data_IF_964850715293
#
_entry.id   IF_964850715293
#
_cell.length_a   1.000
_cell.length_b   1.000
_cell.length_c   1.000
_cell.angle_alpha   90.00
_cell.angle_beta   90.00
_cell.angle_gamma   90.00
#
_symmetry.space_group_name_H-M   'P 1'
#
loop_
_entity.id
_entity.type
_entity.pdbx_description
1 polymer ?
#
# COMPACT_ATOMS: atom_id res chain seq x y z
N UNK A 1 15.14 -83.51 -3.78
CA UNK A 1 15.53 -82.93 -5.09
C UNK A 1 14.36 -82.35 -5.88
N UNK A 2 14.60 -81.29 -6.70
CA UNK A 2 15.68 -80.32 -6.55
C UNK A 2 15.71 -78.89 -6.65
N UNK A 3 16.17 -77.92 -5.63
CA UNK A 3 16.09 -76.40 -6.09
C UNK A 3 17.09 -76.50 -7.13
N UNK A 4 16.60 -75.09 -7.84
CA UNK A 4 16.82 -74.96 -8.89
C UNK A 4 16.84 -73.19 -8.35
N UNK A 5 18.08 -72.57 -8.05
CA UNK A 5 18.59 -70.98 -8.12
C UNK A 5 18.24 -70.69 -9.41
N UNK A 6 18.10 -69.45 -9.64
CA UNK A 6 18.31 -68.41 -11.30
C UNK A 6 18.87 -67.37 -10.40
N UNK A 7 20.40 -67.27 -10.11
CA UNK A 7 20.60 -66.14 -10.07
C UNK A 7 21.62 -65.18 -11.38
N UNK A 8 21.66 -64.32 -11.89
CA UNK A 8 22.50 -63.36 -12.30
C UNK A 8 22.05 -62.21 -12.84
N UNK A 9 22.72 -60.94 -12.66
CA UNK A 9 23.27 -59.65 -13.27
C UNK A 9 22.16 -58.72 -13.76
N UNK A 10 21.97 -57.73 -12.94
CA UNK A 10 22.22 -56.51 -13.16
C UNK A 10 22.47 -55.81 -14.48
N UNK A 11 21.55 -54.44 -14.60
CA UNK A 11 21.70 -53.49 -14.74
C UNK A 11 21.51 -52.52 -14.17
N UNK A 12 22.05 -51.52 -13.07
CA UNK A 12 21.76 -50.45 -12.26
C UNK A 12 21.94 -49.14 -13.72
N UNK A 13 20.52 -48.70 -13.94
CA UNK A 13 20.30 -48.07 -14.72
C UNK A 13 20.34 -46.16 -13.80
N UNK A 14 21.83 -45.85 -14.35
CA UNK A 14 22.48 -44.32 -13.67
C UNK A 14 21.15 -44.05 -14.61
N UNK A 15 20.26 -43.02 -14.14
CA UNK A 15 18.72 -42.23 -13.89
C UNK A 15 19.91 -40.95 -14.34
N UNK A 16 20.46 -40.75 -15.28
CA UNK A 16 21.01 -39.52 -15.70
C UNK A 16 20.24 -38.17 -14.98
N UNK A 17 20.08 -37.81 -14.10
CA UNK A 17 19.41 -36.77 -14.10
C UNK A 17 20.04 -35.93 -15.44
N UNK A 18 18.73 -35.73 -15.58
CA UNK A 18 18.44 -34.92 -16.88
C UNK A 18 18.50 -33.49 -16.32
N UNK A 19 19.56 -32.51 -15.94
CA UNK A 19 19.86 -31.45 -15.38
C UNK A 19 18.51 -30.52 -15.88
N UNK A 20 17.97 -30.40 -14.65
CA UNK A 20 16.72 -29.31 -14.24
C UNK A 20 17.80 -28.14 -15.13
N UNK A 21 16.42 -27.57 -16.11
CA UNK A 21 17.27 -26.23 -16.38
C UNK A 21 17.56 -25.49 -14.64
N UNK A 22 18.38 -24.62 -14.87
CA UNK A 22 18.87 -23.64 -13.60
C UNK A 22 17.75 -22.63 -14.17
N UNK A 23 16.81 -22.30 -13.43
CA UNK A 23 16.32 -21.49 -12.89
C UNK A 23 16.99 -20.16 -12.80
N UNK A 24 17.35 -19.41 -14.10
CA UNK A 24 17.50 -18.21 -14.04
C UNK A 24 16.37 -17.72 -13.02
N UNK A 25 16.59 -17.24 -11.71
CA UNK A 25 15.64 -16.38 -10.90
C UNK A 25 14.76 -15.20 -11.89
N UNK A 26 13.73 -15.30 -11.54
CA UNK A 26 13.13 -14.55 -13.37
C UNK A 26 13.43 -13.14 -12.20
N UNK A 27 14.29 -12.22 -13.27
CA UNK A 27 14.15 -10.87 -12.60
C UNK A 27 12.90 -10.34 -12.98
N UNK A 28 12.63 -9.74 -12.03
CA UNK A 28 11.40 -8.93 -12.15
C UNK A 28 11.73 -7.78 -13.66
N UNK A 29 10.77 -7.62 -14.57
CA UNK A 29 11.01 -6.82 -16.14
C UNK A 29 11.55 -5.47 -15.72
N UNK A 30 12.66 -5.08 -16.99
CA UNK A 30 12.84 -3.60 -17.08
C UNK A 30 11.41 -2.86 -16.95
N UNK A 31 11.57 -1.53 -16.37
CA UNK A 31 10.35 -0.63 -16.30
C UNK A 31 9.96 -0.16 -17.79
N UNK A 32 8.95 -0.69 -18.80
CA UNK A 32 8.44 -0.27 -19.70
C UNK A 32 8.78 1.21 -19.58
N UNK A 33 8.49 1.79 -19.04
CA UNK A 33 8.59 3.68 -18.95
C UNK A 33 8.73 4.26 -17.50
N UNK A 34 9.45 5.15 -17.25
CA UNK A 34 9.67 5.99 -16.06
C UNK A 34 8.61 7.63 -16.20
N UNK A 35 8.14 7.82 -15.81
CA UNK A 35 7.76 9.44 -15.93
C UNK A 35 8.13 10.41 -13.64
N UNK A 36 8.60 11.16 -14.43
CA UNK A 36 8.74 12.26 -13.15
C UNK A 36 8.12 13.57 -12.75
N UNK A 37 7.14 13.63 -12.23
CA UNK A 37 6.34 14.81 -11.81
C UNK A 37 6.77 15.74 -11.03
N UNK A 38 7.60 16.94 -11.25
CA UNK A 38 8.24 17.69 -10.53
C UNK A 38 7.70 19.35 -10.58
N UNK A 39 8.67 20.06 -9.91
CA UNK A 39 8.56 21.50 -9.89
C UNK A 39 9.64 22.00 -8.62
N UNK A 40 10.16 23.20 -8.90
CA UNK A 40 11.35 23.75 -8.16
C UNK A 40 11.44 23.32 -6.61
N UNK A 41 10.40 22.65 -6.14
CA UNK A 41 10.48 21.62 -4.52
C UNK A 41 10.45 20.39 -4.36
N UNK A 42 9.62 20.25 -3.44
CA UNK A 42 9.38 18.67 -3.65
C UNK A 42 7.97 18.70 -3.79
N UNK A 43 7.73 16.66 -4.61
CA UNK A 43 6.61 16.50 -5.09
C UNK A 43 6.72 14.88 -4.28
N UNK A 44 6.03 14.34 -3.89
CA UNK A 44 5.50 12.99 -3.30
C UNK A 44 4.95 12.59 -3.38
N UNK A 45 4.29 11.55 -4.55
CA UNK A 45 3.47 10.34 -4.80
C UNK A 45 3.21 9.52 -3.49
N UNK A 46 2.24 9.44 -2.80
CA UNK A 46 1.56 8.55 -1.72
C UNK A 46 1.01 7.28 -1.91
N UNK A 47 0.27 6.96 -3.17
CA UNK A 47 -0.41 5.92 -3.61
C UNK A 47 -1.05 6.34 -5.53
N UNK A 48 -1.02 5.19 -5.95
CA UNK A 48 -1.44 4.55 -7.25
C UNK A 48 -2.55 3.91 -7.05
N UNK A 49 -3.37 4.16 -8.43
CA UNK A 49 -4.26 3.21 -9.16
C UNK A 49 -4.87 3.09 -10.36
N UNK A 50 -5.25 2.20 -10.85
CA UNK A 50 -5.24 2.19 -12.29
C UNK A 50 -6.41 1.49 -12.64
N UNK A 51 -7.77 2.13 -13.99
CA UNK A 51 -8.94 1.52 -14.30
C UNK A 51 -8.67 1.83 -15.62
N UNK A 52 -8.92 0.67 -16.61
CA UNK A 52 -8.75 0.98 -18.09
C UNK A 52 -7.76 1.72 -18.52
N UNK A 53 -7.60 2.15 -19.11
CA UNK A 53 -6.83 3.09 -19.67
C UNK A 53 -6.36 4.21 -19.17
N UNK A 54 -6.33 4.66 -17.72
CA UNK A 54 -6.13 5.75 -16.43
C UNK A 54 -5.45 5.27 -15.30
N UNK A 55 -4.40 5.88 -14.85
CA UNK A 55 -3.66 5.48 -14.81
C UNK A 55 -3.21 6.91 -13.35
N UNK A 56 -4.06 6.55 -12.00
CA UNK A 56 -4.02 7.93 -10.87
C UNK A 56 -2.99 7.60 -10.19
N UNK A 57 -2.31 8.91 -9.58
CA UNK A 57 -1.59 9.21 -8.88
C UNK A 57 -1.79 10.26 -7.81
N UNK A 58 -1.53 10.06 -6.79
CA UNK A 58 -2.12 11.37 -5.52
C UNK A 58 -1.10 11.44 -5.00
N UNK A 59 -0.68 12.33 -3.78
CA UNK A 59 -0.11 13.14 -3.27
C UNK A 59 0.33 14.52 -2.53
N UNK A 60 1.30 14.55 -2.02
CA UNK A 60 1.39 16.44 -1.75
C UNK A 60 2.41 16.81 -2.58
N UNK A 61 2.26 18.36 -2.52
CA UNK A 61 3.23 19.36 -3.52
C UNK A 61 3.48 20.58 -2.85
N UNK A 62 4.77 20.83 -2.62
CA UNK A 62 5.43 22.46 -2.09
C UNK A 62 5.34 23.54 -3.30
N UNK A 63 5.06 23.00 -4.72
CA UNK A 63 5.00 23.88 -5.55
C UNK A 63 3.74 23.98 -6.87
N UNK A 64 3.80 24.22 -7.37
CA UNK A 64 2.34 24.52 -8.44
C UNK A 64 2.93 23.41 -9.82
N UNK A 65 2.06 22.61 -9.60
CA UNK A 65 2.33 21.20 -10.90
C UNK A 65 1.32 21.45 -12.41
N UNK A 66 0.61 22.89 -11.86
CA UNK A 66 -0.84 22.66 -12.65
C UNK A 66 -1.57 23.93 -13.13
N UNK A 67 -2.72 23.95 -13.57
CA UNK A 67 -3.42 25.40 -14.13
C UNK A 67 -4.04 25.72 -12.54
N UNK A 68 -4.41 24.39 -11.31
CA UNK A 68 -4.70 25.10 -10.36
C UNK A 68 -3.33 25.94 -9.50
N UNK A 69 -3.95 26.78 -8.47
CA UNK A 69 -2.95 27.64 -8.09
C UNK A 69 -2.59 26.91 -6.87
N UNK A 70 -1.10 27.39 -6.62
CA UNK A 70 -0.43 26.71 -5.11
C UNK A 70 -1.51 27.43 -4.09
N UNK A 71 -1.53 26.67 -3.02
CA UNK A 71 -2.22 27.18 -1.37
C UNK A 71 -1.50 26.87 -0.69
N UNK A 72 -1.34 27.38 0.52
CA UNK A 72 -0.62 27.21 1.69
C UNK A 72 0.79 26.86 1.83
N UNK A 73 1.34 25.78 2.65
CA UNK A 73 2.69 25.23 2.56
C UNK A 73 2.84 24.25 1.49
N UNK A 74 1.53 22.80 1.80
CA UNK A 74 1.28 21.88 0.73
C UNK A 74 0.22 21.79 0.70
N UNK A 75 0.10 21.29 -0.76
CA UNK A 75 -1.14 20.71 -1.38
C UNK A 75 -1.58 19.78 -2.00
N UNK A 76 -2.74 18.84 -1.59
CA UNK A 76 -2.85 17.82 -2.18
C UNK A 76 -2.92 17.96 -3.71
N UNK A 77 -2.29 16.67 -3.94
CA UNK A 77 -2.74 16.80 -5.47
C UNK A 77 -2.82 15.97 -6.24
N UNK A 78 -3.41 15.26 -7.77
CA UNK A 78 -4.11 14.43 -8.27
C UNK A 78 -3.43 14.33 -8.96
N UNK A 79 -2.97 13.28 -10.34
CA UNK A 79 -2.50 13.14 -11.47
C UNK A 79 -3.02 12.59 -12.56
N UNK A 80 -3.79 12.36 -13.46
CA UNK A 80 -3.76 11.12 -14.57
C UNK A 80 -2.62 10.75 -15.36
N UNK A 81 -2.12 9.97 -15.94
CA UNK A 81 -1.92 9.05 -16.81
C UNK A 81 -2.50 8.55 -17.88
N UNK A 82 -2.23 8.10 -19.27
CA UNK A 82 -2.47 7.17 -19.83
C UNK A 82 -1.76 5.70 -19.14
N UNK A 83 -2.24 4.56 -19.84
CA UNK A 83 -0.99 3.38 -19.33
C UNK A 83 0.30 3.41 -20.63
N UNK A 84 0.37 4.59 -20.99
CA UNK A 84 1.94 4.83 -21.98
C UNK A 84 2.75 5.84 -21.22
N UNK A 85 2.41 5.70 -20.14
CA UNK A 85 3.04 6.81 -19.48
C UNK A 85 2.67 8.45 -20.10
N UNK A 86 2.03 9.04 -20.73
CA UNK A 86 1.72 10.65 -20.78
C UNK A 86 0.95 11.30 -20.21
N UNK A 87 1.02 12.22 -19.30
CA UNK A 87 0.48 12.82 -18.38
C UNK A 87 -0.62 13.66 -19.17
N UNK A 88 -1.97 13.51 -18.65
CA UNK A 88 -3.29 13.68 -19.21
C UNK A 88 -3.83 15.48 -18.39
N UNK A 89 -3.65 15.07 -16.87
CA UNK A 89 -4.27 16.60 -16.56
C UNK A 89 -3.47 16.13 -15.13
N UNK A 90 -3.53 17.21 -14.32
CA UNK A 90 -2.70 17.43 -12.67
C UNK A 90 -4.05 18.52 -12.18
N UNK A 91 -4.30 18.34 -11.36
CA UNK A 91 -5.07 19.17 -10.28
C UNK A 91 -4.62 19.16 -8.90
N UNK A 92 -4.44 20.29 -8.30
CA UNK A 92 -4.09 20.47 -7.33
C UNK A 92 -5.34 21.01 -6.08
N UNK A 93 -5.64 20.43 -4.74
CA UNK A 93 -6.44 20.53 -3.83
C UNK A 93 -5.84 21.27 -2.36
N UNK A 94 -5.99 22.54 -2.11
CA UNK A 94 -5.12 23.21 -1.23
C UNK A 94 -6.08 24.43 0.26
N UNK A 95 -5.39 24.52 1.34
CA UNK A 95 -6.32 25.29 1.88
C UNK A 95 -4.93 26.33 2.33
N UNK A 96 -5.01 27.21 3.25
CA UNK A 96 -4.02 28.22 3.63
C UNK A 96 -3.35 27.35 4.78
N UNK A 97 -3.46 26.01 5.29
CA UNK A 97 -2.90 25.05 5.89
C UNK A 97 -1.16 24.30 4.89
N UNK A 98 -1.49 22.71 5.48
CA UNK A 98 -1.08 21.94 5.08
C UNK A 98 -1.79 20.37 4.55
N UNK A 99 -1.83 20.08 3.24
CA UNK A 99 -3.17 19.24 2.90
C UNK A 99 -2.08 18.38 2.22
N UNK A 100 -2.62 17.19 2.04
CA UNK A 100 -2.35 16.25 1.86
C UNK A 100 -3.28 15.05 0.59
N UNK A 101 -2.96 14.31 0.05
CA UNK A 101 -3.86 13.24 -0.30
C UNK A 101 -2.85 11.63 -0.09
N UNK A 102 -3.06 10.61 0.66
CA UNK A 102 -2.43 9.60 1.01
C UNK A 102 -3.02 8.41 0.10
N UNK A 103 -4.41 8.35 -0.42
CA UNK A 103 -4.55 7.25 -0.90
C UNK A 103 -5.73 7.58 -2.40
N UNK A 104 -5.66 6.62 -3.08
CA UNK A 104 -6.44 6.35 -4.30
C UNK A 104 -6.88 5.26 -4.93
N UNK A 105 -8.54 5.61 -5.15
CA UNK A 105 -9.20 4.11 -5.68
C UNK A 105 -10.05 4.75 -6.81
N UNK A 106 -10.28 3.37 -8.19
CA UNK A 106 -11.24 4.02 -8.81
C UNK A 106 -12.18 3.40 -8.95
N UNK A 107 -13.62 3.55 -10.04
CA UNK A 107 -14.65 3.09 -9.94
C UNK A 107 -14.17 2.25 -11.63
N UNK A 108 -15.27 1.67 -12.03
CA UNK A 108 -15.39 1.08 -13.44
C UNK A 108 -15.79 1.93 -14.33
N UNK A 109 -15.98 3.16 -13.82
CA UNK A 109 -16.18 4.31 -15.29
C UNK A 109 -15.11 4.95 -14.73
N UNK A 110 -14.00 4.98 -14.46
CA UNK A 110 -12.96 5.49 -14.60
C UNK A 110 -12.87 6.61 -14.05
N UNK A 111 -13.33 7.24 -12.87
CA UNK A 111 -13.59 8.26 -11.89
C UNK A 111 -12.47 8.09 -10.83
N UNK A 112 -12.28 8.95 -10.00
CA UNK A 112 -11.21 8.42 -8.87
C UNK A 112 -11.56 8.79 -7.84
N UNK A 113 -11.42 8.21 -6.79
CA UNK A 113 -11.88 8.77 -5.33
C UNK A 113 -10.49 9.11 -4.32
N UNK A 114 -10.53 10.16 -4.09
CA UNK A 114 -8.80 10.46 -3.14
C UNK A 114 -9.35 10.72 -1.93
N UNK A 115 -8.91 10.26 -0.71
CA UNK A 115 -8.75 10.00 0.07
C UNK A 115 -7.28 10.99 0.97
N UNK A 116 -7.91 11.88 1.76
CA UNK A 116 -6.17 12.52 2.54
C UNK A 116 -6.65 13.42 3.58
N UNK A 117 -5.77 14.29 4.10
CA UNK A 117 -5.85 15.08 5.50
C UNK A 117 -5.56 16.45 4.42
N UNK A 118 -6.46 17.70 5.82
CA UNK A 118 -6.50 18.79 5.48
C UNK A 118 -6.15 19.55 6.65
N UNK A 119 -5.20 20.79 6.91
CA UNK A 119 -5.19 21.27 8.29
C UNK A 119 -6.18 22.84 8.39
N UNK A 120 -6.78 22.44 7.06
CA UNK A 120 -7.56 23.99 6.84
C UNK A 120 -8.73 23.68 6.76
N UNK A 121 -9.88 24.21 6.08
CA UNK A 121 -11.21 24.23 5.48
C UNK A 121 -11.26 24.41 3.86
N UNK A 122 -11.89 23.48 3.35
CA UNK A 122 -11.83 23.40 1.63
C UNK A 122 -13.39 23.77 1.48
N UNK A 123 -13.38 24.71 0.52
CA UNK A 123 -15.25 25.39 0.08
C UNK A 123 -15.63 26.20 1.38
N UNK A 124 -16.35 25.45 1.79
CA UNK A 124 -17.26 26.38 2.56
C UNK A 124 -17.70 25.15 3.84
N UNK A 125 -16.37 24.16 3.98
CA UNK A 125 -16.26 23.69 5.49
C UNK A 125 -15.71 24.44 6.51
N UNK A 126 -15.36 23.98 7.87
CA UNK A 126 -14.54 24.65 8.55
C UNK A 126 -13.58 23.58 9.19
N UNK A 127 -12.58 23.80 9.37
CA UNK A 127 -11.58 22.94 9.82
C UNK A 127 -11.75 22.81 11.81
N UNK A 128 -12.25 21.50 11.99
CA UNK A 128 -13.02 20.95 13.39
C UNK A 128 -11.77 21.31 14.48
N UNK A 129 -10.20 21.47 14.15
CA UNK A 129 -9.36 21.57 15.41
C UNK A 129 -7.72 20.59 14.66
N UNK A 130 -7.48 19.50 15.03
CA UNK A 130 -6.32 19.35 14.43
C UNK A 130 -6.67 19.20 12.93
N UNK A 131 -5.63 18.31 12.38
CA UNK A 131 -6.11 17.57 10.98
C UNK A 131 -7.35 17.27 10.83
N UNK A 132 -7.95 17.57 9.59
CA UNK A 132 -9.44 16.71 9.34
C UNK A 132 -8.79 15.84 8.06
N UNK A 133 -10.18 15.06 8.28
CA UNK A 133 -9.70 13.86 6.92
C UNK A 133 -11.05 14.39 5.75
N UNK A 134 -10.57 14.33 4.39
CA UNK A 134 -11.50 14.61 3.12
C UNK A 134 -11.49 13.22 2.38
N UNK A 135 -12.65 13.32 2.21
CA UNK A 135 -12.61 12.44 0.97
C UNK A 135 -13.18 13.08 -0.54
N UNK A 136 -12.82 12.76 -1.73
CA UNK A 136 -13.01 13.81 -2.53
C UNK A 136 -13.44 12.76 -4.27
N UNK A 137 -14.15 13.25 -4.88
CA UNK A 137 -14.70 12.47 -6.21
C UNK A 137 -14.10 12.87 -7.04
N UNK A 138 -13.24 12.29 -8.18
CA UNK A 138 -13.15 13.46 -9.87
C UNK A 138 -13.55 12.63 -10.80
N UNK A 139 -14.31 12.93 -12.06
CA UNK A 139 -14.53 12.41 -13.07
C UNK A 139 -13.26 12.13 -13.52
N UNK A 140 -13.17 11.49 -15.03
CA UNK A 140 -12.20 10.63 -15.47
C UNK A 140 -11.56 11.95 -16.54
N UNK A 141 -12.32 13.30 -16.48
CA UNK A 141 -11.73 14.65 -17.59
C UNK A 141 -11.38 15.52 -16.26
N UNK A 142 -11.29 15.23 -15.03
CA UNK A 142 -9.94 15.49 -14.05
C UNK A 142 -11.26 16.56 -13.43
N UNK A 143 -12.57 16.68 -13.59
CA UNK A 143 -13.56 17.73 -12.78
C UNK A 143 -14.34 17.14 -11.26
N UNK A 144 -14.15 18.11 -10.45
CA UNK A 144 -14.06 17.49 -8.57
C UNK A 144 -15.42 17.13 -8.88
N UNK A 145 -16.01 15.98 -8.42
CA UNK A 145 -17.83 15.59 -8.46
C UNK A 145 -18.00 16.08 -7.04
N UNK A 146 -17.58 15.99 -6.20
CA UNK A 146 -17.76 16.37 -4.39
C UNK A 146 -16.71 16.05 -3.92
N UNK A 147 -16.54 16.90 -2.42
CA UNK A 147 -15.74 16.51 -1.39
C UNK A 147 -16.92 16.60 -0.34
N UNK A 148 -16.27 15.59 0.71
CA UNK A 148 -16.43 15.70 2.06
C UNK A 148 -15.56 15.80 2.70
N UNK A 149 -15.51 16.89 3.73
CA UNK A 149 -14.29 16.90 4.74
C UNK A 149 -15.03 16.71 6.27
N UNK A 150 -14.18 15.89 7.12
CA UNK A 150 -14.89 15.82 8.32
C UNK A 150 -13.68 15.58 9.55
N UNK A 151 -14.05 15.53 10.46
CA UNK A 151 -13.02 15.88 11.75
C UNK A 151 -13.57 15.86 13.02
N UNK A 152 -12.72 15.86 14.06
CA UNK A 152 -12.75 16.48 15.64
C UNK A 152 -11.93 17.50 16.11
N UNK A 153 -11.81 17.58 17.44
CA UNK A 153 -10.98 18.64 17.83
C UNK A 153 -9.58 18.47 18.03
N UNK A 154 -9.40 16.81 17.55
CA UNK A 154 -8.01 16.68 17.79
C UNK A 154 -7.35 15.93 15.75
N UNK A 155 -6.57 15.45 15.74
CA UNK A 155 -6.01 14.90 14.43
C UNK A 155 -6.51 13.88 13.99
N UNK A 156 -7.29 13.89 13.00
CA UNK A 156 -7.99 12.80 12.22
C UNK A 156 -7.12 12.63 10.66
N UNK A 157 -7.29 11.66 10.47
CA UNK A 157 -6.90 11.07 9.02
C UNK A 157 -7.03 9.91 8.56
N UNK A 158 -7.60 10.10 7.43
CA UNK A 158 -8.14 8.98 6.26
C UNK A 158 -6.33 8.62 5.64
N UNK A 159 -6.54 7.59 5.66
CA UNK A 159 -4.74 6.79 5.11
C UNK A 159 -5.06 5.74 4.06
N UNK A 160 -6.68 5.15 3.73
CA UNK A 160 -6.74 4.14 2.90
C UNK A 160 -8.18 4.18 2.39
N UNK A 161 -8.68 3.94 1.05
CA UNK A 161 -9.52 3.77 0.17
C UNK A 161 -9.67 2.58 -0.51
N UNK A 162 -11.34 2.26 -0.81
CA UNK A 162 -11.46 0.91 -1.57
C UNK A 162 -12.53 1.03 -1.84
N UNK A 163 -12.67 0.66 -3.29
CA UNK A 163 -14.34 0.87 -4.20
C UNK A 163 -14.83 -0.86 -4.26
N UNK A 164 -16.03 -0.97 -4.13
CA UNK A 164 -16.25 -2.65 -4.52
C UNK A 164 -17.20 -2.31 -5.79
N UNK A 165 -17.21 -3.65 -6.56
CA UNK A 165 -17.76 -3.71 -7.72
C UNK A 165 -18.72 -3.38 -8.16
N UNK A 166 -19.70 -2.56 -7.38
CA UNK A 166 -20.62 -2.09 -7.33
C UNK A 166 -20.04 -0.57 -7.61
N UNK A 167 -19.40 0.40 -7.23
CA UNK A 167 -19.05 1.29 -6.76
C UNK A 167 -19.33 2.32 -5.36
N UNK A 168 -19.51 1.19 -4.55
CA UNK A 168 -19.68 1.32 -3.38
C UNK A 168 -18.07 1.54 -2.29
N UNK A 169 -18.33 2.69 -1.91
CA UNK A 169 -17.02 3.73 -1.07
C UNK A 169 -16.57 3.27 0.15
N UNK A 170 -15.74 2.57 0.49
CA UNK A 170 -15.24 2.34 1.72
C UNK A 170 -13.50 3.39 1.93
N UNK A 171 -13.64 3.73 3.27
CA UNK A 171 -12.34 4.33 3.65
C UNK A 171 -11.48 3.68 5.08
N UNK A 172 -10.55 4.11 5.40
CA UNK A 172 -10.09 3.66 6.79
C UNK A 172 -9.38 4.86 7.38
N UNK A 173 -8.85 4.60 8.48
CA UNK A 173 -8.17 6.08 8.95
C UNK A 173 -7.95 5.57 10.67
N UNK A 174 -7.54 6.99 11.35
CA UNK A 174 -7.20 7.19 12.29
C UNK A 174 -7.76 8.17 13.17
N UNK A 175 -8.12 8.47 14.62
CA UNK A 175 -8.83 9.62 15.00
C UNK A 175 -7.95 9.54 16.48
N UNK A 176 -7.72 10.84 16.39
CA UNK A 176 -6.93 11.46 18.51
C UNK A 176 -8.27 12.05 18.61
N UNK A 177 -9.80 11.56 18.37
CA UNK A 177 -10.67 12.25 19.12
C UNK A 177 -12.25 10.92 19.58
N UNK A 178 -12.97 11.82 19.66
CA UNK A 178 -14.03 10.70 19.44
C UNK A 178 -15.03 11.12 18.22
N UNK A 179 -15.16 10.34 17.30
CA UNK A 179 -15.82 10.01 16.11
C UNK A 179 -16.78 8.85 16.22
N UNK A 180 -18.16 9.39 15.76
CA UNK A 180 -19.47 8.44 15.36
C UNK A 180 -19.64 8.04 16.46
N UNK A 181 -19.78 6.40 16.45
CA UNK A 181 -20.15 5.52 17.51
C UNK A 181 -19.40 5.32 19.03
N UNK A 182 -17.97 5.98 19.26
CA UNK A 182 -17.11 5.55 20.24
C UNK A 182 -16.12 7.09 20.42
N UNK A 183 -15.65 6.90 21.56
CA UNK A 183 -14.35 7.70 21.94
C UNK A 183 -13.06 7.18 22.98
N UNK A 184 -12.33 8.08 23.22
CA UNK A 184 -11.45 8.35 24.21
C UNK A 184 -10.14 9.18 24.05
N UNK A 185 -10.55 10.69 24.27
CA UNK A 185 -9.81 11.48 23.21
C UNK A 185 -8.30 11.64 23.26
N UNK A 186 -7.82 10.77 23.92
CA UNK A 186 -5.92 10.79 24.23
C UNK A 186 -5.18 10.17 23.65
N UNK A 187 -5.61 9.14 22.94
CA UNK A 187 -4.70 8.39 22.05
C UNK A 187 -5.58 8.13 20.38
N UNK A 188 -5.21 7.52 19.65
CA UNK A 188 -5.62 7.23 18.00
C UNK A 188 -6.32 5.85 18.21
N UNK A 189 -7.61 6.25 17.40
CA UNK A 189 -8.49 5.11 17.45
C UNK A 189 -8.89 4.87 16.16
N UNK A 190 -8.71 3.58 15.52
CA UNK A 190 -9.24 3.23 13.75
C UNK A 190 -10.76 3.48 13.76
N UNK A 191 -10.65 4.67 12.08
CA UNK A 191 -11.94 4.81 12.00
C UNK A 191 -11.83 4.27 10.74
N UNK A 192 -13.42 3.71 10.21
CA UNK A 192 -13.96 3.21 8.87
C UNK A 192 -15.50 3.81 8.61
N UNK A 193 -15.29 3.43 7.44
CA UNK A 193 -16.78 3.94 6.81
C UNK A 193 -17.30 3.52 5.27
N UNK A 194 -18.77 3.60 5.00
CA UNK A 194 -18.78 3.71 4.05
C UNK A 194 -20.10 4.81 3.47
N UNK A 195 -19.49 4.96 1.69
CA UNK A 195 -20.35 5.91 1.55
C UNK A 195 -20.80 5.50 -0.05
N UNK A 196 -22.27 6.10 -0.31
CA UNK A 196 -22.60 6.25 -1.80
C UNK A 196 -22.01 6.97 -2.69
N UNK A 197 -22.34 6.72 -3.63
CA UNK A 197 -21.65 6.75 -4.93
C UNK A 197 -21.67 8.41 -5.31
N UNK A 198 -22.56 9.20 -4.46
CA UNK A 198 -22.85 10.73 -4.07
C UNK A 198 -22.20 11.30 -3.17
N UNK A 199 -20.76 10.46 -2.38
CA UNK A 199 -20.79 10.88 -0.76
C UNK A 199 -21.23 11.13 0.28
N UNK A 200 -22.58 10.27 0.71
CA UNK A 200 -23.15 10.43 1.48
C UNK A 200 -23.06 9.18 2.59
N UNK A 201 -22.73 9.55 3.81
CA UNK A 201 -22.53 8.19 4.57
C UNK A 201 -23.68 7.55 4.85
N UNK A 202 -23.44 6.16 4.57
CA UNK A 202 -23.83 4.93 5.17
C UNK A 202 -23.88 4.54 6.37
N UNK A 203 -22.60 4.67 7.07
CA UNK A 203 -22.37 4.28 8.17
C UNK A 203 -20.78 4.68 8.59
N UNK A 204 -20.76 5.18 9.69
CA UNK A 204 -18.68 5.76 10.21
C UNK A 204 -18.82 4.55 11.71
N UNK A 205 -18.06 4.42 11.51
CA UNK A 205 -17.67 3.56 12.76
C UNK A 205 -16.18 4.20 13.53
N UNK A 206 -15.56 3.99 14.51
CA UNK A 206 -14.68 4.11 15.64
C UNK A 206 -13.97 2.55 16.17
N UNK A 207 -13.27 1.94 16.01
CA UNK A 207 -13.03 0.80 16.91
C UNK A 207 -11.46 1.03 17.39
N UNK A 208 -11.16 0.42 18.87
CA UNK A 208 -9.88 0.21 19.20
C UNK A 208 -10.06 -0.32 20.72
N UNK A 209 -8.69 0.24 21.16
CA UNK A 209 -8.60 0.10 22.54
C UNK A 209 -8.17 0.86 23.25
N UNK A 210 -7.84 0.93 24.76
CA UNK A 210 -7.03 2.03 25.34
C UNK A 210 -6.06 3.04 25.19
N UNK A 211 -5.47 2.21 24.46
CA UNK A 211 -4.14 2.41 23.97
C UNK A 211 -3.63 2.58 21.69
N UNK A 212 -3.00 3.11 21.45
CA UNK A 212 -3.42 4.14 20.05
C UNK A 212 -3.29 2.79 19.21
N UNK A 213 -3.91 2.78 18.20
CA UNK A 213 -4.42 2.22 17.31
C UNK A 213 -4.43 2.56 15.53
N UNK A 214 -3.64 2.13 14.78
CA UNK A 214 -3.60 3.13 13.96
C UNK A 214 -3.72 2.31 12.63
N UNK A 215 -4.70 2.70 11.91
CA UNK A 215 -4.98 2.08 10.38
C UNK A 215 -4.26 2.86 9.14
N UNK A 216 -3.52 1.93 8.79
CA UNK A 216 -2.75 2.67 7.24
C UNK A 216 -3.71 2.36 5.99
N UNK A 217 -3.72 0.84 5.95
CA UNK A 217 -4.35 0.02 4.83
C UNK A 217 -5.82 -0.41 4.91
N UNK A 218 -6.69 -0.49 3.02
CA UNK A 218 -7.87 -1.26 3.39
C UNK A 218 -8.21 -1.92 1.86
N UNK A 219 -8.84 -2.76 1.87
CA UNK A 219 -9.47 -3.91 0.70
C UNK A 219 -10.70 -4.48 0.81
N UNK A 220 -11.03 -4.31 -0.45
CA UNK A 220 -12.73 -4.96 -0.21
C UNK A 220 -12.29 -6.18 -1.21
N UNK A 221 -13.22 -7.01 -0.66
CA UNK A 221 -13.71 -8.09 -1.55
C UNK A 221 -14.79 -7.62 -2.64
N UNK A 222 -15.18 -8.58 -3.72
CA UNK A 222 -16.46 -8.49 -4.53
C UNK A 222 -17.51 -8.52 -3.91
N UNK A 223 -17.23 -9.74 -2.57
CA UNK A 223 -18.31 -9.66 -1.49
C UNK A 223 -18.32 -8.70 -0.22
N UNK A 224 -17.94 -7.67 -0.77
CA UNK A 224 -18.01 -6.36 0.62
C UNK A 224 -17.45 -7.19 1.43
N UNK A 225 -16.43 -8.02 1.93
CA UNK A 225 -15.84 -8.12 2.76
C UNK A 225 -14.79 -6.77 3.42
N UNK A 226 -14.41 -6.38 4.35
CA UNK A 226 -13.23 -5.04 4.14
C UNK A 226 -12.25 -5.70 4.95
N UNK A 227 -11.42 -5.70 4.83
CA UNK A 227 -9.99 -5.93 5.66
C UNK A 227 -9.13 -4.36 5.75
N UNK A 228 -8.93 -4.60 6.84
CA UNK A 228 -8.05 -3.18 7.75
C UNK A 228 -6.79 -3.99 8.23
N UNK A 229 -5.78 -3.11 7.68
CA UNK A 229 -4.33 -3.34 8.32
C UNK A 229 -3.84 -2.06 9.16
N UNK A 230 -2.94 -2.04 9.97
CA UNK A 230 -2.03 -0.98 10.42
C UNK A 230 -1.65 -1.55 11.92
N UNK A 231 -1.08 -0.73 13.08
CA UNK A 231 -0.79 -1.09 14.13
C UNK A 231 -1.24 -0.87 15.28
N UNK A 232 -1.33 -1.25 16.49
CA UNK A 232 -1.77 -1.34 17.48
C UNK A 232 -0.57 -1.53 18.91
N UNK A 233 -0.64 -0.51 19.90
CA UNK A 233 -0.15 -0.62 21.20
C UNK A 233 -0.77 -0.90 22.25
N UNK A 234 -2.19 -1.52 22.11
CA UNK A 234 -3.03 -2.25 22.47
C UNK A 234 -3.15 -3.83 22.82
N UNK A 235 -3.98 -4.59 23.00
CA UNK A 235 -4.84 -5.95 22.74
C UNK A 235 -5.93 -5.89 21.97
N UNK A 236 -5.71 -5.94 20.07
CA UNK A 236 -7.12 -5.46 19.72
C UNK A 236 -7.54 -7.14 19.60
N UNK A 237 -6.85 -8.17 20.05
CA UNK A 237 -7.68 -9.37 19.61
C UNK A 237 -7.43 -9.85 20.92
N UNK A 238 -7.54 -9.24 21.92
CA UNK A 238 -8.01 -9.71 23.33
C UNK A 238 -6.43 -10.56 23.91
N UNK A 239 -5.55 -10.91 23.10
CA UNK A 239 -4.73 -11.55 23.82
C UNK A 239 -3.11 -11.31 24.01
N UNK A 240 -2.48 -10.75 22.90
CA UNK A 240 -1.21 -9.82 22.76
C UNK A 240 -0.98 -8.31 23.22
N UNK A 241 -0.17 -7.99 23.90
CA UNK A 241 0.13 -6.79 24.50
C UNK A 241 1.21 -6.64 25.31
N UNK A 242 2.47 -6.93 24.60
CA UNK A 242 4.03 -6.56 25.75
C UNK A 242 4.48 -4.99 25.24
N UNK A 243 3.67 -3.84 25.29
CA UNK A 243 4.45 -2.41 25.61
C UNK A 243 4.50 -1.69 23.74
N UNK A 244 4.83 -2.46 23.17
CA UNK A 244 5.34 -2.43 21.97
C UNK A 244 3.84 -2.44 20.76
N UNK A 245 4.06 -1.55 19.52
CA UNK A 245 3.55 -1.48 18.47
C UNK A 245 3.23 -2.61 17.86
N UNK A 246 2.33 -3.45 17.56
CA UNK A 246 1.88 -4.89 16.83
C UNK A 246 1.45 -5.08 15.47
N UNK A 247 1.23 -5.63 14.93
CA UNK A 247 0.48 -5.61 13.34
C UNK A 247 -0.99 -6.03 13.68
N UNK A 248 -2.09 -5.16 13.12
CA UNK A 248 -3.28 -6.19 13.24
C UNK A 248 -3.64 -6.19 11.57
N UNK A 249 -4.49 -7.10 11.60
CA UNK A 249 -5.40 -7.31 10.36
C UNK A 249 -6.87 -7.59 10.90
N UNK A 250 -7.96 -6.69 10.82
CA UNK A 250 -9.16 -6.30 10.99
C UNK A 250 -10.17 -6.78 9.88
N UNK A 251 -10.93 -7.63 9.91
CA UNK A 251 -12.04 -8.06 9.13
C UNK A 251 -13.61 -7.55 9.49
N UNK A 252 -14.15 -6.82 9.14
CA UNK A 252 -15.47 -5.81 8.65
C UNK A 252 -16.31 -6.80 7.73
N UNK A 253 -17.88 -7.07 8.00
CA UNK A 253 -18.68 -7.19 6.83
C UNK A 253 -19.31 -5.68 6.49
N UNK A 254 -19.90 -5.85 5.30
CA UNK A 254 -20.66 -4.56 5.05
C UNK A 254 -20.97 -4.01 5.58
N UNK A 255 -21.55 -3.81 6.89
CA UNK A 255 -22.65 -3.42 7.50
C UNK A 255 -21.20 -2.55 8.63
N UNK A 256 -20.06 -3.16 8.56
CA UNK A 256 -18.95 -2.56 9.29
C UNK A 256 -18.97 -3.17 11.00
N UNK A 257 -19.53 -4.41 10.63
CA UNK A 257 -19.66 -5.08 11.68
C UNK A 257 -18.46 -5.95 12.07
N UNK A 258 -17.46 -6.00 12.86
CA UNK A 258 -16.10 -6.28 13.49
C UNK A 258 -16.60 -7.73 13.13
N UNK A 259 -15.80 -9.08 12.50
CA UNK A 259 -15.97 -10.35 11.96
C UNK A 259 -15.18 -11.01 12.93
N UNK A 260 -13.50 -10.45 12.88
CA UNK A 260 -12.40 -10.98 13.44
C UNK A 260 -11.44 -9.83 13.46
N UNK A 261 -10.35 -10.05 13.96
CA UNK A 261 -9.04 -9.23 13.96
C UNK A 261 -7.65 -10.28 14.56
N UNK A 262 -6.64 -9.79 13.68
CA UNK A 262 -5.90 -10.94 14.00
C UNK A 262 -3.89 -9.88 14.63
N UNK A 263 -3.77 -10.10 15.62
CA UNK A 263 -2.42 -9.55 15.70
C UNK A 263 -1.29 -10.45 15.45
N UNK A 264 -0.30 -9.69 15.04
CA UNK A 264 0.82 -10.36 14.50
C UNK A 264 2.29 -9.11 15.33
N UNK A 265 2.90 -9.96 16.77
CA UNK A 265 3.49 -9.77 17.26
C UNK A 265 5.02 -10.73 16.76
N UNK A 266 6.10 -10.26 16.43
CA UNK A 266 7.60 -10.80 16.02
C UNK A 266 7.96 -10.53 16.84
N UNK A 267 7.65 -9.71 17.84
CA UNK A 267 9.34 -9.11 18.63
C UNK A 267 9.44 -7.52 18.37
N UNK A 268 9.42 -6.71 19.26
CA UNK A 268 9.12 -5.45 18.97
C UNK A 268 8.11 -4.96 18.34
N UNK A 269 8.71 -3.37 17.65
CA UNK A 269 7.55 -3.33 16.75
C UNK A 269 7.59 -3.53 15.60
N UNK A 270 5.88 -3.77 15.49
CA UNK A 270 5.84 -4.35 13.35
C UNK A 270 4.55 -3.64 13.32
N UNK A 271 4.42 -3.47 12.03
CA UNK A 271 3.34 -2.19 11.35
C UNK A 271 3.30 -2.42 9.92
N UNK A 272 2.07 -2.80 9.68
CA UNK A 272 1.31 -3.18 8.31
C UNK A 272 0.93 -1.87 7.35
N UNK A 273 1.58 -1.45 6.75
CA UNK A 273 1.23 -0.47 5.55
C UNK A 273 0.42 -0.46 4.38
N UNK A 274 0.12 -2.03 4.34
CA UNK A 274 -1.12 -1.94 2.83
C UNK A 274 -1.64 -3.37 3.19
N UNK A 275 -2.67 -3.31 2.65
CA UNK A 275 -3.28 -4.85 2.27
C UNK A 275 -3.55 -5.01 0.82
N UNK A 276 -3.98 -6.09 0.31
CA UNK A 276 -4.71 -6.40 -0.79
C UNK A 276 -5.25 -7.98 -1.10
N UNK A 277 -6.13 -7.93 -1.51
CA UNK A 277 -6.79 -9.13 -1.51
C UNK A 277 -6.66 -9.98 -3.11
N UNK A 278 -6.31 -11.20 -3.18
CA UNK A 278 -6.01 -11.63 -4.34
C UNK A 278 -7.63 -12.51 -5.21
N UNK A 279 -7.47 -12.94 -6.54
CA UNK A 279 -8.33 -13.40 -7.02
C UNK A 279 -9.07 -14.56 -6.58
N UNK A 280 -8.29 -15.52 -5.62
CA UNK A 280 -8.19 -16.40 -5.16
C UNK A 280 -8.79 -16.47 -3.47
N UNK A 281 -8.99 -15.12 -2.92
CA UNK A 281 -9.55 -14.44 -1.82
C UNK A 281 -8.45 -14.51 -0.51
N UNK A 282 -7.58 -15.18 -1.30
CA UNK A 282 -6.29 -14.65 0.01
C UNK A 282 -6.12 -13.34 0.21
N UNK A 283 -5.75 -12.98 1.20
CA UNK A 283 -5.43 -11.83 1.84
C UNK A 283 -3.94 -11.61 2.40
N UNK A 284 -3.54 -10.58 1.96
CA UNK A 284 -2.22 -10.09 1.39
C UNK A 284 -1.72 -8.99 2.52
N UNK A 285 -0.65 -9.09 3.07
CA UNK A 285 -0.30 -7.97 3.87
C UNK A 285 0.94 -7.71 3.73
N UNK A 286 1.70 -6.08 3.60
CA UNK A 286 2.77 -5.81 3.36
C UNK A 286 3.01 -4.53 4.25
N UNK A 287 4.53 -4.79 4.83
CA UNK A 287 5.08 -3.98 6.34
C UNK A 287 6.43 -4.17 6.63
N UNK A 288 6.35 -3.78 7.86
CA UNK A 288 7.41 -3.94 8.31
C UNK A 288 7.72 -4.28 10.12
N UNK A 289 8.86 -5.17 10.31
CA UNK A 289 8.87 -5.96 11.77
C UNK A 289 10.27 -5.75 12.33
N UNK A 290 10.47 -5.85 13.14
CA UNK A 290 11.99 -5.55 13.76
C UNK A 290 12.41 -6.89 14.91
N UNK A 291 11.51 -7.80 14.69
CA UNK A 291 11.87 -9.09 15.03
C UNK A 291 11.42 -10.36 14.49
N UNK A 292 11.89 -11.76 14.38
CA UNK A 292 11.75 -12.88 13.17
C UNK A 292 10.53 -13.80 13.52
N UNK A 293 9.90 -14.11 12.52
CA UNK A 293 8.86 -15.06 12.29
C UNK A 293 8.30 -15.68 11.63
N UNK A 294 7.62 -16.70 12.14
CA UNK A 294 7.47 -18.44 11.74
C UNK A 294 8.68 -18.81 10.88
N UNK A 295 10.04 -18.82 11.67
CA UNK A 295 11.13 -19.26 10.84
C UNK A 295 12.02 -18.09 9.88
N UNK A 296 11.59 -17.55 9.39
CA UNK A 296 11.84 -16.02 8.52
C UNK A 296 12.55 -15.35 9.97
N UNK A 297 13.90 -14.34 9.46
CA UNK A 297 15.18 -14.14 9.97
C UNK A 297 14.97 -12.95 9.51
N UNK A 298 15.29 -11.91 10.99
CA UNK A 298 15.10 -10.37 10.36
C UNK A 298 17.08 -10.81 10.39
N UNK A 299 17.26 -9.85 9.02
CA UNK A 299 18.80 -9.78 8.71
C UNK A 299 19.29 -8.25 8.83
N UNK A 300 19.17 -7.15 9.59
CA UNK A 300 18.75 -6.05 9.82
C UNK A 300 18.49 -5.52 11.31
N UNK A 301 18.01 -4.74 11.32
CA UNK A 301 17.27 -3.55 12.67
C UNK A 301 15.79 -4.11 12.00
N UNK A 302 15.42 -3.83 10.51
CA UNK A 302 13.87 -3.25 10.31
C UNK A 302 14.51 -4.34 8.88
N UNK A 303 12.72 -5.43 8.76
CA UNK A 303 12.85 -6.08 7.59
C UNK A 303 11.81 -5.72 7.38
N UNK A 304 11.34 -5.84 5.51
CA UNK A 304 9.95 -5.87 5.31
C UNK A 304 9.50 -7.22 5.70
N UNK A 305 8.11 -7.25 5.67
CA UNK A 305 7.08 -8.80 6.16
C UNK A 305 6.29 -8.39 5.51
N UNK A 306 5.98 -9.72 4.45
CA UNK A 306 5.18 -9.99 3.87
C UNK A 306 4.65 -11.31 4.14
N UNK A 307 2.66 -11.42 4.61
CA UNK A 307 2.27 -12.84 4.91
C UNK A 307 0.50 -12.71 4.16
N UNK A 308 0.45 -13.80 3.97
CA UNK A 308 -0.55 -14.28 3.50
C UNK A 308 -1.73 -15.20 4.55
N UNK A 309 -2.93 -14.48 4.45
CA UNK A 309 -4.23 -14.91 5.59
C UNK A 309 -5.58 -15.86 4.46
N UNK A 310 -5.83 -16.89 4.63
CA UNK A 310 -7.12 -17.19 4.39
C UNK A 310 -8.45 -16.39 4.63
N UNK A 311 -9.33 -16.43 4.15
CA UNK A 311 -11.01 -15.61 4.68
C UNK A 311 -11.23 -15.72 6.08
N UNK A 312 -11.14 -16.95 6.87
CA UNK A 312 -11.13 -17.29 8.04
C UNK A 312 -10.16 -16.89 9.12
N UNK A 313 -9.02 -16.52 8.43
CA UNK A 313 -8.16 -15.40 9.13
C UNK A 313 -7.21 -16.31 9.57
N UNK A 314 -6.98 -17.22 9.13
CA UNK A 314 -5.90 -18.51 9.13
C UNK A 314 -4.74 -17.62 8.41
N UNK A 315 -3.63 -17.48 8.76
CA UNK A 315 -2.25 -16.95 8.26
C UNK A 315 -1.73 -18.59 7.65
N UNK A 316 -1.75 -18.43 6.16
CA UNK A 316 -1.07 -19.10 5.99
C UNK A 316 -0.10 -19.51 5.08
N UNK A 317 0.89 -18.23 5.00
CA UNK A 317 2.25 -18.33 5.56
C UNK A 317 2.99 -16.84 5.45
N UNK A 318 4.30 -16.75 6.10
CA UNK A 318 4.75 -15.38 5.91
C UNK A 318 6.59 -15.61 5.58
N UNK A 319 6.45 -14.48 4.88
CA UNK A 319 7.79 -13.90 4.31
C UNK A 319 8.89 -12.39 4.92
N UNK A 320 10.07 -12.97 5.52
CA UNK A 320 10.83 -11.60 5.27
C UNK A 320 11.83 -11.22 3.91
N UNK A 321 11.72 -10.13 4.43
CA UNK A 321 12.72 -9.16 2.83
C UNK A 321 13.72 -8.34 3.08
N UNK A 322 14.98 -8.34 3.46
CA UNK A 322 15.79 -7.43 3.76
C UNK A 322 17.45 -7.84 3.72
N UNK A 323 17.78 -6.93 3.78
CA UNK A 323 19.53 -7.42 4.00
C UNK A 323 20.15 -6.61 5.56
N UNK A 324 20.87 -6.48 5.59
CA UNK A 324 21.94 -5.49 6.98
C UNK A 324 21.28 -4.84 7.51
N UNK A 325 20.74 -3.85 6.33
CA UNK A 325 20.18 -2.78 6.81
C UNK A 325 18.93 -2.54 6.39
N UNK A 326 18.35 -1.20 7.18
CA UNK A 326 16.74 -1.02 7.23
C UNK A 326 16.25 -1.13 6.03
N UNK A 327 15.41 -1.69 5.74
CA UNK A 327 14.24 -2.02 4.49
C UNK A 327 12.52 -2.25 4.73
N UNK A 328 12.48 -1.55 4.17
CA UNK A 328 10.98 -0.65 4.49
C UNK A 328 10.21 -1.22 3.46
N UNK A 329 8.60 -2.02 3.82
CA UNK A 329 7.42 -1.51 2.13
C UNK A 329 6.48 -0.97 2.90
N UNK A 330 5.82 -0.35 1.93
CA UNK A 330 4.89 0.68 1.65
C UNK A 330 3.59 0.06 0.97
N UNK A 331 3.36 -0.81 0.07
CA UNK A 331 2.59 -1.13 -0.92
C UNK A 331 2.79 -2.59 -1.54
N UNK A 332 2.03 -3.61 -1.04
CA UNK A 332 1.02 -4.42 -2.19
C UNK A 332 -0.01 -4.56 -3.18
N UNK A 333 0.49 -5.45 -4.07
CA UNK A 333 -0.95 -5.30 -4.96
C UNK A 333 -0.60 -6.96 -5.18
N UNK A 334 -2.00 -7.56 -5.63
CA UNK A 334 -2.12 -9.18 -6.47
C UNK A 334 -2.49 -9.35 -7.48
N UNK A 335 -1.72 -9.35 -8.99
CA UNK A 335 -2.65 -9.53 -10.20
C UNK A 335 -3.36 -10.27 -10.18
N UNK A 336 -4.11 -10.63 -11.61
CA UNK A 336 -5.14 -11.67 -11.66
C UNK A 336 -4.57 -13.06 -11.85
N UNK A 337 -3.41 -13.01 -11.76
CA UNK A 337 -2.69 -14.69 -12.17
C UNK A 337 -2.15 -14.92 -10.75
N UNK A 338 -2.43 -13.87 -9.73
CA UNK A 338 -2.54 -14.04 -7.90
C UNK A 338 -0.57 -14.01 -7.60
N UNK A 339 -0.16 -13.23 -8.50
CA UNK A 339 1.61 -12.85 -8.43
C UNK A 339 1.42 -12.03 -7.54
N UNK A 340 2.13 -11.76 -6.95
CA UNK A 340 1.92 -10.64 -5.41
C UNK A 340 3.36 -9.27 -5.99
N UNK A 341 3.05 -8.37 -5.77
CA UNK A 341 3.77 -7.31 -5.92
C UNK A 341 4.08 -6.46 -4.61
N UNK A 342 4.97 -6.36 -4.09
CA UNK A 342 5.47 -5.53 -2.75
C UNK A 342 6.99 -4.85 -2.78
N UNK A 343 6.06 -3.54 -2.72
CA UNK A 343 7.37 -1.97 -2.96
C UNK A 343 7.48 -1.10 -1.56
N UNK A 344 8.36 -0.46 -1.76
CA UNK A 344 9.21 0.00 -0.39
C UNK A 344 10.81 0.15 -1.03
N UNK A 345 11.62 0.58 -0.30
CA UNK A 345 12.68 1.05 0.03
C UNK A 345 14.08 0.12 0.48
N UNK A 346 14.83 0.60 0.13
CA UNK A 346 16.23 -0.14 1.18
C UNK A 346 17.50 0.08 0.66
N UNK A 347 18.39 -0.05 1.01
CA UNK A 347 19.89 0.19 0.91
C UNK A 347 20.53 -0.71 0.22
N UNK A 348 19.99 -1.65 -0.08
CA UNK A 348 20.75 -3.19 -1.27
C UNK A 348 20.06 -4.03 -0.78
N UNK A 349 19.72 -5.28 -1.41
CA UNK A 349 18.43 -5.96 -1.46
C UNK A 349 18.86 -7.17 -2.52
N UNK A 350 19.35 -8.70 -1.77
CA UNK A 350 19.28 -9.58 -2.64
C UNK A 350 20.96 -9.54 -3.26
N UNK A 351 22.11 -9.07 -2.86
CA UNK A 351 23.09 -8.52 -2.96
C UNK A 351 23.41 -7.32 -4.32
N UNK A 352 22.13 -6.88 -4.67
CA UNK A 352 22.17 -5.94 -5.58
C UNK A 352 21.86 -4.90 -4.81
N UNK A 353 23.40 -3.90 -4.79
CA UNK A 353 23.24 -2.50 -4.17
C UNK A 353 22.68 -1.33 -4.41
N UNK A 354 22.32 -0.51 -3.35
CA UNK A 354 21.50 0.73 -4.01
C UNK A 354 22.63 1.32 -4.81
N UNK A 355 22.22 2.55 -5.64
CA UNK A 355 22.87 3.36 -6.99
C UNK A 355 23.38 4.55 -5.95
N UNK A 356 22.69 4.48 -4.55
CA UNK A 356 23.37 5.93 -3.76
C UNK A 356 22.70 5.69 -2.56
N UNK A 357 22.04 6.65 -2.33
CA UNK A 357 21.02 6.92 -0.98
C UNK A 357 19.98 5.28 -0.68
N UNK A 358 18.83 5.55 -0.59
CA UNK A 358 17.87 4.29 -0.47
C UNK A 358 17.54 4.40 -2.17
N UNK A 359 17.63 2.99 -2.73
CA UNK A 359 16.44 3.10 -3.78
C UNK A 359 15.36 2.32 -3.27
N UNK A 360 13.89 3.18 -4.47
CA UNK A 360 12.90 2.35 -4.62
C UNK A 360 12.95 0.64 -5.00
N UNK A 361 12.24 -0.23 -4.74
CA UNK A 361 12.58 -1.43 -4.84
C UNK A 361 10.67 -2.31 -5.40
N UNK A 362 10.98 -2.84 -6.54
CA UNK A 362 9.87 -3.84 -6.12
C UNK A 362 10.32 -5.05 -6.35
N UNK A 363 9.37 -6.01 -5.76
CA UNK A 363 9.84 -7.87 -5.50
C UNK A 363 8.40 -8.49 -5.65
N UNK A 364 8.75 -9.51 -6.41
CA UNK A 364 7.69 -10.25 -7.16
C UNK A 364 7.53 -12.03 -5.95
N UNK A 365 6.55 -12.39 -5.37
CA UNK A 365 5.73 -13.49 -5.31
C UNK A 365 5.13 -14.49 -6.16
N UNK A 366 5.15 -15.62 -5.79
CA UNK A 366 3.93 -16.35 -6.28
C UNK A 366 2.96 -16.43 -5.47
N UNK A 367 1.75 -17.40 -5.47
CA UNK A 367 0.89 -17.54 -4.39
C UNK A 367 1.17 -18.06 -3.32
N UNK A 368 2.10 -18.91 -3.58
CA UNK A 368 2.91 -20.28 -2.33
C UNK A 368 3.86 -19.14 -1.66
N UNK A 369 4.01 -17.99 -1.65
CA UNK A 369 5.10 -17.41 -1.35
C UNK A 369 6.53 -17.51 -1.68
N UNK A 370 7.00 -18.31 -2.98
CA UNK A 370 7.87 -18.15 -3.21
C UNK A 370 8.22 -16.87 -4.08
N UNK A 371 9.81 -16.37 -3.48
CA UNK A 371 10.08 -14.94 -4.06
C UNK A 371 10.64 -15.33 -5.80
N UNK A 372 9.87 -14.84 -6.73
CA UNK A 372 9.92 -14.63 -8.00
C UNK A 372 11.66 -14.17 -8.59
N UNK A 373 11.78 -13.06 -8.13
CA UNK A 373 12.64 -11.75 -8.24
C UNK A 373 12.34 -10.53 -7.43
N UNK A 374 13.69 -9.47 -7.16
CA UNK A 374 13.63 -8.50 -6.73
C UNK A 374 14.02 -7.34 -7.68
N UNK A 375 13.71 -6.18 -8.08
CA UNK A 375 14.69 -5.03 -8.75
C UNK A 375 14.44 -3.82 -7.80
N UNK A 376 15.80 -3.39 -7.80
CA UNK A 376 15.97 -1.62 -7.38
C UNK A 376 15.84 -0.42 -8.50
N UNK A 377 15.45 0.54 -7.92
CA UNK A 377 14.89 1.77 -9.28
C UNK A 377 15.43 2.45 -8.28
N UNK A 378 16.54 3.46 -8.58
CA UNK A 378 16.89 4.51 -7.81
C UNK A 378 18.14 5.42 -8.67
N UNK A 379 18.95 6.48 -7.70
CA UNK A 379 19.41 7.62 -8.20
C UNK A 379 20.54 7.56 -7.39
N UNK A 380 21.46 8.25 -7.42
CA UNK A 380 22.99 8.26 -6.91
C UNK A 380 22.09 8.96 -5.29
N UNK A 381 20.85 9.44 -4.91
CA UNK A 381 20.43 10.37 -3.73
C UNK A 381 19.18 9.27 -3.51
N UNK A 382 18.24 9.42 -2.87
CA UNK A 382 17.09 8.94 -2.30
C UNK A 382 15.76 8.80 -2.93
N UNK A 383 15.26 7.49 -2.98
CA UNK A 383 14.83 6.83 -3.71
C UNK A 383 13.61 6.16 -3.22
N UNK A 384 12.21 6.50 -2.91
CA UNK A 384 11.09 5.57 -2.44
C UNK A 384 10.03 5.09 -3.02
N UNK A 385 9.82 4.00 -2.51
CA UNK A 385 8.16 3.85 -3.56
C UNK A 385 7.06 3.84 -2.55
N UNK A 386 6.13 4.12 -2.49
CA UNK A 386 4.80 4.74 -1.65
C UNK A 386 3.76 3.53 -2.08
N UNK A 387 3.69 3.63 -3.13
CA UNK A 387 2.24 2.76 -3.99
C UNK A 387 2.53 2.03 -5.47
N UNK A 388 1.60 0.54 -4.82
CA UNK A 388 1.36 0.27 -6.22
C UNK A 388 0.39 -0.22 -6.09
N UNK A 389 -0.13 -0.45 -7.74
CA UNK A 389 -1.13 -1.05 -7.82
C UNK A 389 -1.03 -1.56 -9.63
N UNK A 390 -1.81 -2.67 -10.01
CA UNK A 390 -1.81 -3.71 -10.88
C UNK A 390 -2.70 -3.76 -12.48
N UNK A 391 -2.92 -3.57 -13.46
CA UNK A 391 -4.18 -3.66 -14.52
C UNK A 391 -4.53 -5.37 -14.86
N UNK A 392 -5.56 -5.11 -15.36
CA UNK A 392 -5.96 -6.52 -15.38
C UNK A 392 -5.29 -7.53 -16.32
N UNK A 393 -4.36 -6.83 -17.27
CA UNK A 393 -3.24 -7.36 -17.58
C UNK A 393 -1.70 -7.75 -17.13
N UNK A 394 -1.75 -7.98 -16.03
CA UNK A 394 -0.42 -7.99 -14.96
C UNK A 394 0.78 -6.60 -15.04
N UNK A 395 0.52 -5.79 -15.18
CA UNK A 395 1.58 -5.18 -15.45
C UNK A 395 1.45 -3.55 -14.17
N UNK A 396 2.54 -3.73 -13.82
CA UNK A 396 2.80 -3.01 -12.28
C UNK A 396 2.90 -1.61 -12.43
N UNK A 397 2.16 -0.94 -11.84
CA UNK A 397 2.43 0.98 -12.20
C UNK A 397 2.97 1.01 -10.27
N UNK A 398 4.26 1.52 -10.05
CA UNK A 398 4.48 2.17 -9.19
C UNK A 398 4.99 3.47 -8.66
N UNK A 399 4.67 4.06 -7.68
CA UNK A 399 4.44 5.74 -7.56
C UNK A 399 5.31 6.05 -5.89
N UNK A 400 5.87 6.89 -6.17
CA UNK A 400 6.74 7.31 -5.60
C UNK A 400 7.67 8.56 -5.29
N UNK A 401 8.79 8.83 -4.53
CA UNK A 401 9.51 9.77 -4.84
C UNK A 401 10.97 9.79 -4.93
N UNK A 402 11.70 10.81 -5.68
CA UNK A 402 13.00 10.81 -6.15
C UNK A 402 13.77 11.95 -5.78
N UNK A 403 14.73 11.98 -5.32
CA UNK A 403 15.52 13.15 -5.13
C UNK A 403 16.43 13.29 -6.40
N UNK A 404 16.03 12.80 -7.52
CA UNK A 404 17.20 12.70 -8.37
C UNK A 404 16.91 12.86 -9.71
N UNK A 405 17.48 12.69 -11.01
CA UNK A 405 17.42 12.41 -12.54
C UNK A 405 16.92 10.39 -12.89
N UNK A 406 15.38 10.23 -12.39
CA UNK A 406 14.91 8.70 -12.30
C UNK A 406 14.63 8.45 -13.69
N UNK A 407 15.29 7.49 -14.79
CA UNK A 407 14.58 6.61 -15.81
C UNK A 407 15.39 7.79 -17.01
N UNK A 408 15.81 8.70 -16.82
CA UNK A 408 16.48 9.17 -18.28
C UNK A 408 15.41 11.04 -18.05
N UNK A 409 14.61 10.73 -17.07
CA UNK A 409 14.11 12.32 -16.58
C UNK A 409 14.94 13.13 -16.27
N UNK A 410 14.52 14.28 -16.07
CA UNK A 410 15.25 15.75 -15.67
C UNK A 410 14.41 16.01 -13.86
N UNK A 411 15.46 15.86 -13.17
CA UNK A 411 14.51 16.34 -11.37
C UNK A 411 14.50 18.02 -11.69
N UNK A 412 13.26 18.72 -11.41
CA UNK A 412 12.89 19.73 -11.53
C UNK A 412 13.09 20.55 -10.14
N UNK A 413 13.83 20.22 -9.02
CA UNK A 413 14.00 20.36 -7.82
C UNK A 413 14.54 19.82 -6.75
N UNK A 414 14.10 19.58 -5.48
CA UNK A 414 14.24 18.68 -4.60
C UNK A 414 13.87 17.40 -4.98
N UNK A 415 12.85 16.97 -4.23
CA UNK A 415 11.70 15.83 -4.42
C UNK A 415 11.07 15.84 -5.76
N UNK A 416 11.03 14.74 -6.30
CA UNK A 416 9.69 14.55 -7.95
C UNK A 416 9.22 13.71 -7.58
N UNK A 417 7.66 14.00 -7.72
CA UNK A 417 6.78 12.47 -7.65
C UNK A 417 7.23 11.76 -8.67
N UNK A 418 7.40 10.36 -8.87
CA UNK A 418 7.59 8.86 -9.90
C UNK A 418 6.28 8.50 -10.28
N UNK A 419 6.25 8.07 -11.20
CA UNK A 419 5.43 6.63 -11.66
C UNK A 419 6.47 6.03 -12.44
N UNK A 420 6.49 4.65 -12.62
CA UNK A 420 6.76 3.90 -13.01
C UNK A 420 5.86 2.38 -13.78
N UNK A 421 5.55 1.87 -14.63
CA UNK A 421 5.57 0.50 -15.21
C UNK A 421 6.46 -0.28 -15.12
N UNK A 422 6.23 -1.62 -14.72
CA UNK A 422 6.59 -3.18 -15.28
C UNK A 422 5.84 -3.43 -15.92
#
# INVERSE_FOLDING_TARGET
MKHLLLSMFGFAGVVGAAGLPSVAAAQVPSPSWVAQLGANLDEQANAVAVSGASVYVVGQTTSQLGADPKVGGQDAFIARYDTAGNLQWARQLGTPGNDRATAVATDADGNAYVAGTTYGGFDFYTNAGGFDFFIAKYDAAGNRLWLRQNGTQMDDFATGIAVGADDTLYFTGYTGGSFANGGNPNNYDIIAGLYDTAGNPYWLQQYGTSASDVARGIAVTSGHEVYIVGNTSGSLDGTTSSGNSDLFLLKLNILGVQQWVRQIDAGELDDAKSVAVGPDGGVYIAGETFGSLDGNTNNGTVDVLLARYDSAGNRAWSRMLGGEQPDYAFGVAVTPDNVVQVVGYTSGLDNIPSAGGSDAFLTRYDALGTKVGSRLLGTSRQDIARGVAVDASGNAYVAGQTAGSLGGNTSAGGNDAFLVRF
#
